data_IF_091243920878
#
_entry.id   IF_091243920878
#
_cell.length_a   1.000
_cell.length_b   1.000
_cell.length_c   1.000
_cell.angle_alpha   90.00
_cell.angle_beta   90.00
_cell.angle_gamma   90.00
#
_symmetry.space_group_name_H-M   'P 1'
#
loop_
_entity.id
_entity.type
_entity.pdbx_description
1 polymer ?
#
# COMPACT_ATOMS: atom_id res chain seq x y z
N UNK A 1 24.47 -17.37 -35.92
CA UNK A 1 25.23 -16.78 -34.95
C UNK A 1 24.47 -16.57 -33.59
N UNK A 2 24.19 -17.00 -32.97
CA UNK A 2 23.40 -16.87 -31.47
C UNK A 2 23.84 -15.77 -30.89
N UNK A 3 23.22 -14.53 -30.72
CA UNK A 3 23.06 -13.69 -29.22
C UNK A 3 22.97 -13.94 -28.32
N UNK A 4 24.00 -14.15 -27.37
CA UNK A 4 24.07 -15.03 -26.08
C UNK A 4 23.76 -13.93 -24.95
N UNK A 5 23.57 -12.92 -25.37
CA UNK A 5 23.44 -11.83 -24.16
C UNK A 5 23.36 -10.43 -24.74
N UNK A 6 22.24 -9.37 -24.50
CA UNK A 6 22.47 -8.17 -25.10
C UNK A 6 22.35 -7.32 -23.82
N UNK A 7 22.61 -6.41 -23.14
CA UNK A 7 22.52 -5.29 -22.13
C UNK A 7 20.86 -4.49 -22.34
N UNK A 8 20.78 -4.29 -24.01
CA UNK A 8 19.57 -3.65 -24.24
C UNK A 8 18.08 -4.65 -23.92
N UNK A 9 18.17 -5.54 -24.21
CA UNK A 9 17.25 -7.08 -23.73
C UNK A 9 17.51 -6.95 -22.26
N UNK A 10 18.05 -6.91 -21.59
CA UNK A 10 17.93 -6.99 -19.71
C UNK A 10 16.93 -6.10 -19.48
N UNK A 11 17.59 -4.47 -20.26
CA UNK A 11 16.92 -3.50 -19.70
C UNK A 11 15.62 -3.32 -20.28
N UNK A 12 15.25 -3.74 -21.43
CA UNK A 12 13.87 -3.78 -21.83
C UNK A 12 12.85 -4.70 -20.90
N UNK A 13 13.49 -5.67 -21.17
CA UNK A 13 12.57 -7.32 -20.49
C UNK A 13 12.64 -6.47 -18.77
N UNK A 14 13.60 -5.99 -17.85
CA UNK A 14 13.59 -5.14 -16.68
C UNK A 14 12.09 -4.04 -15.91
N UNK A 15 12.28 -3.24 -17.69
CA UNK A 15 11.18 -2.28 -17.46
C UNK A 15 9.79 -2.86 -17.81
N UNK A 16 9.53 -3.85 -18.62
CA UNK A 16 8.48 -4.40 -18.54
C UNK A 16 8.17 -5.36 -17.81
N UNK A 17 9.02 -5.41 -16.65
CA UNK A 17 7.75 -6.29 -15.29
C UNK A 17 8.03 -5.40 -14.46
N UNK A 18 8.12 -4.37 -14.51
CA UNK A 18 8.06 -3.09 -13.52
C UNK A 18 6.58 -3.24 -12.86
N UNK A 19 5.73 -3.63 -11.53
CA UNK A 19 4.94 -3.67 -11.23
C UNK A 19 4.69 -2.31 -10.34
N UNK A 20 3.50 -1.76 -10.38
CA UNK A 20 3.20 -0.71 -9.54
C UNK A 20 2.13 -0.87 -8.04
N UNK A 21 3.17 -0.95 -6.92
CA UNK A 21 2.71 -1.38 -5.89
C UNK A 21 2.27 -0.15 -4.93
N UNK A 22 0.85 -0.51 -4.36
CA UNK A 22 0.64 0.81 -2.99
C UNK A 22 0.48 -0.17 -1.91
N UNK A 23 0.90 0.46 -0.91
CA UNK A 23 0.69 0.03 0.44
C UNK A 23 0.27 1.41 1.57
N UNK A 24 -0.62 1.20 2.07
CA UNK A 24 -1.34 1.71 3.37
C UNK A 24 -0.67 1.54 4.35
N UNK A 25 0.26 3.02 4.85
CA UNK A 25 0.59 3.30 5.87
C UNK A 25 -0.37 3.84 7.10
N UNK A 26 0.18 3.06 8.29
CA UNK A 26 -0.64 3.81 9.13
C UNK A 26 -0.29 3.78 10.78
N UNK A 27 -0.50 4.14 11.95
CA UNK A 27 0.11 4.32 12.91
C UNK A 27 -0.68 5.41 14.22
N UNK A 28 -0.76 4.61 15.20
CA UNK A 28 -1.32 5.68 16.20
C UNK A 28 -0.93 5.41 17.77
N UNK A 29 0.69 5.21 17.64
CA UNK A 29 1.54 5.30 18.65
C UNK A 29 2.77 6.32 18.15
N UNK A 30 2.62 6.99 18.62
CA UNK A 30 3.91 7.92 17.98
C UNK A 30 3.99 7.98 16.71
N UNK A 31 2.95 8.65 15.75
CA UNK A 31 2.88 8.37 14.58
C UNK A 31 3.77 8.97 13.95
N UNK A 32 4.12 10.53 14.13
CA UNK A 32 5.20 11.17 13.12
C UNK A 32 6.85 10.55 13.15
N UNK A 33 7.14 9.87 14.58
CA UNK A 33 8.29 9.30 14.53
C UNK A 33 8.08 7.64 13.44
N UNK A 34 7.48 7.24 13.91
CA UNK A 34 7.25 5.60 13.33
C UNK A 34 6.79 5.32 11.49
N UNK A 35 6.05 6.53 11.21
CA UNK A 35 5.36 6.55 9.99
C UNK A 35 7.08 6.69 9.26
N UNK A 36 7.36 8.11 10.02
CA UNK A 36 9.02 8.37 9.12
C UNK A 36 9.81 7.44 8.76
N UNK A 37 10.38 6.44 10.11
CA UNK A 37 11.32 5.65 10.17
C UNK A 37 10.58 4.39 8.60
N UNK A 38 9.01 4.35 9.15
CA UNK A 38 8.65 3.20 8.28
C UNK A 38 9.00 3.52 6.82
N UNK A 39 8.79 4.78 6.00
CA UNK A 39 9.19 5.47 4.89
C UNK A 39 10.58 5.11 4.97
N UNK A 40 11.54 5.59 5.52
CA UNK A 40 12.45 5.75 5.32
C UNK A 40 13.42 4.20 4.93
N UNK A 41 12.61 2.86 6.00
CA UNK A 41 12.71 1.51 5.29
C UNK A 41 12.56 1.01 4.03
N UNK A 42 10.84 2.47 3.44
CA UNK A 42 10.39 1.43 2.41
C UNK A 42 11.65 2.02 0.95
N UNK A 43 11.90 3.20 1.23
CA UNK A 43 12.79 4.04 0.42
C UNK A 43 14.30 3.08 0.20
N UNK A 44 14.57 2.56 1.20
CA UNK A 44 16.15 1.99 1.27
C UNK A 44 15.84 0.40 0.47
N UNK A 45 14.79 0.11 0.72
CA UNK A 45 14.21 -1.22 0.36
C UNK A 45 14.15 -1.58 -1.78
N UNK A 46 13.37 -0.32 -1.54
CA UNK A 46 12.43 -0.62 -2.90
C UNK A 46 12.76 0.88 -3.64
N UNK A 47 13.57 1.49 -3.28
CA UNK A 47 14.10 2.93 -4.10
C UNK A 47 12.89 4.39 -3.77
N UNK A 48 12.84 4.75 -4.76
CA UNK A 48 11.81 6.12 -4.93
C UNK A 48 10.51 5.44 -4.73
N UNK A 49 10.08 6.18 -4.21
CA UNK A 49 8.59 6.28 -3.14
C UNK A 49 7.52 7.51 -3.69
N UNK A 50 6.15 7.20 -3.99
CA UNK A 50 5.36 8.66 -4.03
C UNK A 50 4.30 8.37 -2.68
N UNK A 51 4.30 9.24 -1.94
CA UNK A 51 3.29 9.28 -1.09
C UNK A 51 1.93 10.41 -1.04
N UNK A 52 0.92 9.74 -0.50
CA UNK A 52 -0.12 10.85 -0.97
C UNK A 52 0.05 11.48 0.34
N UNK A 53 -1.54 12.55 0.15
CA UNK A 53 -1.05 13.12 1.75
C UNK A 53 -1.64 12.02 3.00
N UNK A 54 -0.91 12.73 3.96
CA UNK A 54 -1.66 11.74 5.25
C UNK A 54 -2.86 12.28 6.13
N UNK A 55 -3.57 11.46 6.20
CA UNK A 55 -5.08 12.21 6.86
C UNK A 55 -4.72 11.48 8.73
N UNK A 56 -5.56 12.25 9.42
CA UNK A 56 -6.29 11.78 10.72
C UNK A 56 -7.33 11.34 10.85
N UNK A 57 -7.53 9.95 11.27
CA UNK A 57 -8.75 9.53 11.66
C UNK A 57 -9.18 8.86 12.50
N UNK A 58 -10.32 8.64 13.07
CA UNK A 58 -10.44 8.07 14.11
C UNK A 58 -10.29 6.52 14.75
N UNK A 59 -10.06 5.56 15.50
CA UNK A 59 -9.66 4.57 15.63
C UNK A 59 -11.02 3.75 15.66
N UNK A 60 -11.38 2.79 14.50
CA UNK A 60 -12.59 2.06 14.48
C UNK A 60 -12.40 0.55 15.10
N UNK A 61 -13.68 0.69 15.60
CA UNK A 61 -13.61 -0.78 16.39
C UNK A 61 -13.27 -0.83 17.95
N UNK A 62 -12.55 0.02 18.51
CA UNK A 62 -11.95 -0.06 19.39
C UNK A 62 -11.71 1.31 20.16
N UNK A 63 -11.48 1.53 21.88
CA UNK A 63 -10.83 3.01 21.97
C UNK A 63 -9.25 3.06 21.52
N UNK A 64 -8.83 4.04 21.40
CA UNK A 64 -7.31 4.31 21.19
C UNK A 64 -7.39 5.92 20.67
N UNK A 65 -6.10 5.85 20.54
CA UNK A 65 -5.59 7.55 19.39
C UNK A 65 -6.21 7.54 18.35
N UNK A 66 -6.47 8.51 17.75
CA UNK A 66 -6.60 8.47 16.30
C UNK A 66 -5.60 8.29 15.22
N UNK A 67 -5.32 7.43 14.47
CA UNK A 67 -4.66 6.57 13.49
C UNK A 67 -3.88 8.22 12.66
N UNK A 68 -2.75 7.97 12.21
CA UNK A 68 -1.86 8.97 11.12
C UNK A 68 -2.39 7.79 9.87
N UNK A 69 -2.80 8.07 8.62
CA UNK A 69 -2.94 6.91 7.57
C UNK A 69 -2.58 7.75 5.94
N UNK A 70 -1.53 7.02 5.36
CA UNK A 70 -1.51 7.83 3.65
C UNK A 70 -0.78 6.65 2.83
N UNK A 71 -1.05 6.46 2.06
CA UNK A 71 -0.68 5.86 0.63
C UNK A 71 0.81 5.92 0.34
N UNK A 72 1.24 4.79 -0.16
CA UNK A 72 3.05 5.21 -0.52
C UNK A 72 2.51 4.21 -1.95
N UNK A 73 3.05 4.77 -2.95
CA UNK A 73 2.88 3.75 -4.34
C UNK A 73 4.68 3.81 -4.94
N UNK A 74 4.91 3.10 -5.37
CA UNK A 74 7.04 2.67 -5.79
C UNK A 74 6.36 1.70 -6.97
N UNK A 75 7.74 1.18 -7.51
CA UNK A 75 7.52 0.16 -8.90
C UNK A 75 8.56 -0.64 -8.30
N UNK A 76 8.39 -1.71 -8.68
CA UNK A 76 9.45 -3.06 -8.22
C UNK A 76 9.36 -4.21 -9.58
N UNK A 77 10.28 -4.69 -9.20
CA UNK A 77 10.28 -5.80 -10.17
C UNK A 77 10.22 -7.33 -8.98
N UNK A 78 10.28 -6.87 -7.49
CA UNK A 78 10.35 -8.02 -6.79
C UNK A 78 9.23 -8.82 -6.54
N UNK A 79 9.20 -10.09 -6.35
CA UNK A 79 8.08 -11.26 -6.78
C UNK A 79 6.83 -10.73 -5.52
N UNK A 80 5.55 -10.70 -5.70
CA UNK A 80 5.08 -10.39 -4.20
C UNK A 80 4.92 -10.97 -2.87
N UNK A 81 5.53 -12.53 -3.19
CA UNK A 81 5.81 -12.71 -1.75
C UNK A 81 7.24 -12.26 -0.91
N UNK A 82 8.08 -12.06 -1.93
CA UNK A 82 9.27 -10.97 -0.86
C UNK A 82 8.65 -9.63 -0.71
N UNK A 83 7.76 -9.06 -1.42
CA UNK A 83 7.44 -7.90 -1.05
C UNK A 83 6.67 -8.11 0.34
N UNK A 84 5.91 -9.30 0.33
CA UNK A 84 5.00 -9.09 1.70
C UNK A 84 6.17 -9.33 2.51
N UNK A 85 7.31 -10.31 2.86
CA UNK A 85 8.24 -10.59 3.87
C UNK A 85 9.01 -9.42 3.71
N UNK A 86 9.17 -8.34 3.12
CA UNK A 86 10.14 -6.84 3.48
C UNK A 86 8.87 -5.91 3.96
N UNK A 87 7.85 -6.09 3.57
CA UNK A 87 7.11 -4.88 4.45
C UNK A 87 6.93 -5.81 6.27
N UNK A 88 6.87 -7.07 6.09
CA UNK A 88 6.01 -7.67 7.51
C UNK A 88 7.70 -7.24 8.63
N UNK A 89 8.30 -7.16 7.40
CA UNK A 89 10.29 -6.99 8.40
C UNK A 89 10.33 -5.58 8.64
N UNK A 90 9.40 -4.79 8.30
CA UNK A 90 9.73 -2.92 8.35
C UNK A 90 8.52 -3.13 9.57
N UNK A 91 7.40 -3.64 9.64
CA UNK A 91 6.72 -3.61 10.71
C UNK A 91 6.98 -4.25 12.19
N UNK A 92 7.63 -5.09 12.13
CA UNK A 92 8.68 -5.75 13.21
C UNK A 92 9.78 -5.23 13.93
N UNK A 93 10.52 -4.30 12.85
CA UNK A 93 11.85 -3.30 13.05
C UNK A 93 10.19 -1.96 13.55
N UNK A 94 9.75 -1.78 13.20
CA UNK A 94 8.59 -0.54 13.91
C UNK A 94 8.55 -0.90 15.20
N UNK A 95 8.37 -2.37 15.76
CA UNK A 95 8.14 -2.54 17.01
C UNK A 95 6.14 -3.20 16.96
N UNK A 96 6.07 -3.56 16.37
CA UNK A 96 4.56 -3.97 15.91
C UNK A 96 4.35 -5.68 17.08
N UNK A 97 3.76 -5.38 17.56
CA UNK A 97 3.69 -6.77 18.38
C UNK A 97 2.18 -7.71 17.85
N UNK A 98 2.77 -9.12 17.34
CA UNK A 98 2.49 -9.95 16.68
C UNK A 98 1.06 -10.43 17.49
N UNK A 99 1.08 -10.52 18.72
CA UNK A 99 0.25 -11.22 19.65
C UNK A 99 -1.16 -10.47 19.96
N UNK A 100 -0.91 -8.54 19.44
CA UNK A 100 -1.84 -7.78 20.05
C UNK A 100 -3.44 -8.17 18.85
N UNK A 101 -4.30 -8.35 18.89
CA UNK A 101 -5.79 -7.97 18.42
C UNK A 101 -6.05 -7.34 17.53
N UNK A 102 -6.38 -7.69 16.02
CA UNK A 102 -6.85 -7.20 14.63
C UNK A 102 -6.95 -5.43 15.16
N UNK A 103 -7.78 -5.28 16.16
CA UNK A 103 -8.34 -4.20 16.49
C UNK A 103 -7.66 -3.75 17.84
N UNK A 104 -6.88 -2.93 17.36
CA UNK A 104 -5.66 -2.37 18.38
C UNK A 104 -4.89 -1.42 17.99
N UNK A 105 -4.66 -0.56 18.97
CA UNK A 105 -3.79 0.50 18.56
C UNK A 105 -1.98 0.01 17.59
N UNK A 106 -1.62 0.29 16.73
CA UNK A 106 -0.87 -0.10 16.16
C UNK A 106 0.63 1.27 15.99
N UNK A 107 1.81 0.58 16.43
CA UNK A 107 3.11 1.55 16.38
C UNK A 107 3.34 1.72 14.52
N UNK A 108 3.32 0.31 13.77
CA UNK A 108 3.13 1.00 12.47
C UNK A 108 2.48 -0.56 11.88
N UNK A 109 1.87 -0.24 10.77
CA UNK A 109 0.77 -0.90 9.97
C UNK A 109 0.93 -0.83 8.33
N UNK A 110 1.59 -1.50 7.94
CA UNK A 110 1.83 -1.35 6.46
C UNK A 110 0.90 -2.88 6.01
N UNK A 111 0.11 -2.26 5.08
CA UNK A 111 -1.22 -3.12 4.24
C UNK A 111 -0.84 -2.86 2.76
N UNK A 112 -0.55 -4.38 2.36
CA UNK A 112 -0.46 -4.23 1.05
C UNK A 112 -2.13 -3.96 0.16
N UNK A 113 -2.26 -3.27 -0.55
CA UNK A 113 -3.50 -2.48 -1.26
C UNK A 113 -3.52 -3.28 -2.58
N UNK A 114 -2.62 -2.96 -3.49
CA UNK A 114 -2.86 -3.50 -4.67
C UNK A 114 -1.62 -3.68 -5.39
N UNK A 115 -1.38 -4.91 -6.21
CA UNK A 115 0.04 -5.39 -6.85
C UNK A 115 -0.33 -5.27 -8.59
N UNK A 116 -0.14 -4.08 -9.27
CA UNK A 116 -0.23 -4.06 -10.31
C UNK A 116 -1.72 -4.15 -11.00
N UNK A 117 -2.06 -4.51 -11.44
CA UNK A 117 -3.80 -5.39 -11.75
C UNK A 117 -4.28 -6.56 -11.23
N UNK A 118 -3.13 -7.54 -10.29
CA UNK A 118 -3.61 -8.80 -9.84
C UNK A 118 -4.71 -9.17 -8.58
N UNK A 119 -5.59 -10.27 -9.23
CA UNK A 119 -6.73 -10.28 -8.49
C UNK A 119 -6.53 -11.66 -7.44
N UNK A 120 -6.23 -11.49 -6.39
CA UNK A 120 -6.10 -12.94 -5.58
C UNK A 120 -7.05 -12.75 -4.33
N UNK A 121 -7.75 -14.04 -4.78
CA UNK A 121 -8.45 -14.22 -3.19
C UNK A 121 -8.58 -15.79 -2.56
N UNK A 122 -7.89 -15.50 -1.37
CA UNK A 122 -7.89 -16.87 -0.61
C UNK A 122 -7.41 -16.60 0.92
N UNK A 123 -7.41 -17.44 1.41
CA UNK A 123 -7.45 -17.38 3.09
C UNK A 123 -6.74 -16.93 3.57
N UNK A 124 -5.53 -16.38 3.35
CA UNK A 124 -4.12 -15.91 3.82
C UNK A 124 -4.27 -14.24 2.78
N UNK A 125 -4.23 -14.03 1.56
CA UNK A 125 -4.13 -12.51 1.08
C UNK A 125 -5.33 -12.28 -0.59
N UNK A 126 -6.01 -11.13 -0.11
CA UNK A 126 -6.85 -10.90 -0.69
C UNK A 126 -6.26 -9.38 -1.66
N UNK A 127 -6.32 -9.46 -2.42
CA UNK A 127 -5.92 -8.46 -3.47
C UNK A 127 -6.67 -8.18 -4.92
N UNK A 128 -7.12 -6.99 -5.31
CA UNK A 128 -7.01 -5.69 -4.43
C UNK A 128 -7.28 -5.58 -2.59
N UNK A 129 -6.99 -5.11 -2.19
CA UNK A 129 -7.68 -5.06 -0.75
C UNK A 129 -9.10 -4.52 -0.60
N UNK A 130 -9.50 -5.28 0.17
CA UNK A 130 -11.19 -4.93 -0.30
C UNK A 130 -11.67 -3.58 0.67
N UNK A 131 -10.62 -3.30 1.16
CA UNK A 131 -11.33 -1.82 1.84
C UNK A 131 -10.76 -0.42 0.58
N UNK A 132 -9.57 -0.81 -0.24
CA UNK A 132 -9.61 0.03 -1.52
C UNK A 132 -11.40 0.16 -1.46
N UNK A 133 -12.31 -0.26 -1.59
CA UNK A 133 -13.63 -0.12 -1.67
C UNK A 133 -14.47 0.75 -0.94
N UNK A 134 -13.74 0.18 0.59
CA UNK A 134 -15.28 0.25 1.94
C UNK A 134 -14.63 1.55 3.06
N UNK A 135 -13.16 1.92 2.67
CA UNK A 135 -12.29 2.68 3.71
C UNK A 135 -12.24 3.78 2.76
N UNK A 136 -12.63 5.23 3.69
CA UNK A 136 -12.26 6.50 2.62
C UNK A 136 -10.73 6.60 2.66
N UNK A 137 -10.42 6.36 4.39
CA UNK A 137 -8.42 6.35 5.05
C UNK A 137 -7.22 5.58 3.57
N UNK A 138 -7.89 4.77 2.68
CA UNK A 138 -7.49 4.55 1.37
C UNK A 138 -7.87 4.83 0.22
N UNK A 139 -9.52 5.02 -0.05
CA UNK A 139 -10.00 5.40 -1.71
C UNK A 139 -9.51 6.67 -1.82
N UNK A 140 -9.48 7.86 -0.41
CA UNK A 140 -9.25 8.90 -1.09
C UNK A 140 -7.38 8.97 -1.41
N UNK A 141 -7.07 8.60 -0.46
CA UNK A 141 -4.92 8.72 -1.00
C UNK A 141 -4.50 7.84 -1.96
N UNK A 142 -5.40 6.65 -2.31
CA UNK A 142 -5.28 6.10 -3.95
C UNK A 142 -6.11 7.12 -4.93
N UNK A 143 -7.12 7.87 -4.34
CA UNK A 143 -7.29 8.92 -5.65
C UNK A 143 -6.59 9.81 -6.14
N UNK A 144 -5.78 10.23 -4.89
CA UNK A 144 -4.88 11.76 -5.54
C UNK A 144 -3.74 10.75 -5.78
N UNK A 145 -2.59 9.48 -5.80
CA UNK A 145 -1.46 9.31 -6.02
C UNK A 145 -2.04 9.22 -7.62
N UNK A 146 -3.51 8.39 -7.86
CA UNK A 146 -3.71 7.88 -8.94
C UNK A 146 -5.02 7.99 -9.84
N UNK A 147 -5.70 8.90 -10.26
CA UNK A 147 -6.72 8.92 -10.45
C UNK A 147 -7.67 8.33 -11.00
N UNK A 148 -6.38 8.23 -12.27
CA UNK A 148 -7.26 7.55 -13.81
C UNK A 148 -6.91 5.95 -13.65
N UNK A 149 -6.25 5.50 -12.50
CA UNK A 149 -5.93 4.10 -12.81
C UNK A 149 -7.35 3.51 -12.05
N UNK A 150 -7.72 2.05 -12.95
CA UNK A 150 -8.87 1.49 -12.77
C UNK A 150 -8.82 0.25 -11.73
N UNK A 151 -9.66 0.48 -10.67
CA UNK A 151 -9.59 -0.51 -9.64
C UNK A 151 -9.80 -1.99 -10.68
N UNK A 152 -8.61 -3.09 -10.08
CA UNK A 152 -8.67 -4.43 -10.89
C UNK A 152 -9.79 -5.28 -11.44
N UNK A 153 -10.97 -5.01 -9.81
CA UNK A 153 -12.35 -5.93 -9.63
C UNK A 153 -13.86 -5.03 -10.03
N UNK A 154 -13.53 -3.49 -9.72
CA UNK A 154 -15.08 -2.68 -9.11
C UNK A 154 -14.98 -2.16 -11.27
N UNK A 155 -13.38 -2.08 -11.81
CA UNK A 155 -13.60 -1.59 -13.07
C UNK A 155 -13.85 0.04 -13.30
N UNK A 156 -13.62 1.09 -11.94
CA UNK A 156 -14.13 2.69 -12.23
C UNK A 156 -12.77 2.37 -11.48
N UNK A 157 -12.56 3.88 -12.17
CA UNK A 157 -10.98 4.73 -11.83
C UNK A 157 -11.41 5.28 -10.04
N UNK A 158 -10.12 5.18 -9.61
CA UNK A 158 -10.34 5.47 -7.98
C UNK A 158 -10.57 7.16 -8.10
N UNK A 159 -10.68 7.85 -8.76
CA UNK A 159 -11.31 9.62 -9.00
C UNK A 159 -12.64 9.14 -9.25
N UNK A 160 -13.57 8.38 -9.65
CA UNK A 160 -14.42 8.04 -9.76
C UNK A 160 -15.15 7.32 -8.53
N UNK A 161 -14.60 6.49 -8.31
CA UNK A 161 -15.00 5.84 -6.66
C UNK A 161 -14.93 6.76 -5.52
N UNK A 162 -13.83 7.58 -5.55
CA UNK A 162 -14.15 8.84 -4.59
C UNK A 162 -14.73 9.90 -4.87
N UNK A 163 -15.55 10.12 -6.20
CA UNK A 163 -16.27 11.50 -6.28
C UNK A 163 -18.12 10.27 -5.31
N UNK A 164 -18.23 9.25 -5.84
CA UNK A 164 -19.37 9.00 -5.07
C UNK A 164 -19.40 8.42 -3.77
N UNK A 165 -18.16 7.93 -3.57
CA UNK A 165 -18.00 7.86 -1.92
C UNK A 165 -18.45 8.98 -1.32
N UNK A 166 -17.99 10.19 -1.73
CA UNK A 166 -18.07 11.46 -1.19
C UNK A 166 -19.62 11.76 -1.49
N UNK A 167 -20.43 12.03 -2.52
CA UNK A 167 -21.55 11.37 -3.00
C UNK A 167 -22.82 11.07 -1.96
N UNK A 168 -22.09 9.81 -1.43
CA UNK A 168 -22.95 8.97 -0.59
C UNK A 168 -22.91 9.39 0.81
N UNK A 169 -21.95 9.77 1.50
CA UNK A 169 -21.43 10.27 2.68
C UNK A 169 -22.55 11.78 3.04
N UNK A 170 -22.27 12.17 1.93
CA UNK A 170 -22.82 13.93 2.23
C UNK A 170 -24.53 13.58 2.17
#
# INVERSE_FOLDING_TARGET
MAILWSPLAEEHFSLSKMIDVFVGVGSNIEPDVRIGAALADLRERFGAIELSTAYQNPAIGFEGDDFINLVVRFRTVIPLSEVLGILHEIEIRGGKDLAAPRLASKTIDLDLLLFGDLVIENDRLVLPRPETLTAAYYLKPLSELEPDRVHPVDGRTFVELWSRWEGEAG
#
